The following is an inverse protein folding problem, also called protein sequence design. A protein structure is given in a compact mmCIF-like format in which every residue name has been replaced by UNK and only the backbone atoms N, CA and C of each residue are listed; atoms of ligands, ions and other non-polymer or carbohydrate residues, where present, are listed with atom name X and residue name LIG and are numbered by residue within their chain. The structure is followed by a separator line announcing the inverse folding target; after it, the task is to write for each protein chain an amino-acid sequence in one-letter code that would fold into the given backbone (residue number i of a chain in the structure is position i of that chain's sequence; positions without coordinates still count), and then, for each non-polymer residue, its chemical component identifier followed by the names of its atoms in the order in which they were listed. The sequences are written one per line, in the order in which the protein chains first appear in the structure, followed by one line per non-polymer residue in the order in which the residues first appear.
data_IF_117842857175
#
_entry.id   IF_117842857175
#
_cell.length_a   1.000
_cell.length_b   1.000
_cell.length_c   1.000
_cell.angle_alpha   90.00
_cell.angle_beta   90.00
_cell.angle_gamma   90.00
#
_symmetry.space_group_name_H-M   'P 1'
#
loop_
_entity.id
_entity.type
_entity.pdbx_description
1 polymer ?
#
# COMPACT_ATOMS: atom_id res chain seq x y z
N UNK A 1 -49.01 -30.93 28.47
CA UNK A 1 -47.69 -30.57 28.22
C UNK A 1 -47.58 -29.28 28.16
N UNK A 2 -46.67 -28.71 29.38
CA UNK A 2 -46.90 -27.23 29.20
C UNK A 2 -45.62 -26.84 28.22
N UNK A 3 -45.62 -25.95 27.41
CA UNK A 3 -44.69 -25.31 26.26
C UNK A 3 -43.11 -25.48 26.86
N UNK A 4 -43.20 -25.37 27.97
CA UNK A 4 -41.43 -25.20 28.57
C UNK A 4 -40.73 -26.42 28.68
N UNK A 5 -41.92 -27.84 28.92
CA UNK A 5 -41.39 -28.97 29.04
C UNK A 5 -41.01 -29.54 27.54
N UNK A 6 -41.52 -28.87 26.48
CA UNK A 6 -41.23 -29.36 24.91
C UNK A 6 -39.90 -28.71 24.79
N UNK A 7 -39.87 -27.53 25.32
CA UNK A 7 -38.57 -26.66 24.71
C UNK A 7 -37.29 -27.42 25.34
N UNK A 8 -37.93 -27.42 26.97
CA UNK A 8 -36.58 -28.67 27.58
C UNK A 8 -36.06 -29.86 27.58
N UNK A 9 -37.16 -30.19 27.01
CA UNK A 9 -36.81 -31.40 26.49
C UNK A 9 -36.39 -31.76 24.95
N UNK A 10 -36.78 -30.81 24.06
CA UNK A 10 -35.72 -30.38 23.09
C UNK A 10 -34.56 -29.68 23.17
N UNK A 11 -34.15 -28.81 24.01
CA UNK A 11 -33.01 -28.66 24.03
C UNK A 11 -31.44 -29.80 24.75
N UNK A 12 -32.52 -30.57 25.59
CA UNK A 12 -31.84 -32.11 25.92
C UNK A 12 -31.27 -32.67 24.37
N UNK A 13 -32.13 -32.88 23.47
CA UNK A 13 -31.98 -33.89 22.38
C UNK A 13 -30.92 -33.15 21.44
N UNK A 14 -31.42 -31.95 21.44
CA UNK A 14 -30.68 -30.95 20.64
C UNK A 14 -28.85 -31.22 20.96
N UNK A 15 -28.63 -31.29 22.57
CA UNK A 15 -27.26 -31.75 22.82
C UNK A 15 -26.86 -33.08 22.10
N UNK A 16 -27.56 -34.16 22.07
CA UNK A 16 -27.19 -35.17 21.20
C UNK A 16 -26.99 -35.66 20.28
N UNK A 17 -27.67 -34.47 19.09
CA UNK A 17 -27.53 -34.58 18.29
C UNK A 17 -26.07 -34.71 17.61
N UNK A 18 -25.46 -35.01 16.64
CA UNK A 18 -24.31 -35.24 15.68
C UNK A 18 -24.46 -33.30 15.13
N UNK A 19 -23.08 -33.00 14.91
CA UNK A 19 -22.13 -31.72 14.62
C UNK A 19 -22.50 -31.53 13.09
N UNK A 20 -23.58 -32.50 12.10
CA UNK A 20 -23.84 -32.41 10.97
C UNK A 20 -25.74 -31.77 10.87
N UNK A 21 -26.37 -32.32 12.38
CA UNK A 21 -27.64 -31.78 11.67
C UNK A 21 -28.05 -30.91 11.69
N UNK A 22 -27.05 -29.58 12.15
CA UNK A 22 -27.37 -28.52 11.83
C UNK A 22 -27.74 -28.25 10.05
N UNK A 23 -26.73 -28.72 9.90
CA UNK A 23 -26.74 -28.71 7.83
C UNK A 23 -27.78 -29.54 7.46
N UNK A 24 -27.69 -30.90 8.10
CA UNK A 24 -29.05 -31.45 7.08
C UNK A 24 -30.12 -30.43 7.28
N UNK A 25 -30.88 -30.33 8.26
CA UNK A 25 -31.78 -29.51 8.62
C UNK A 25 -32.31 -28.03 7.78
N UNK A 26 -30.69 -27.35 7.43
CA UNK A 26 -30.78 -26.48 6.59
C UNK A 26 -31.14 -27.22 5.36
N UNK A 27 -29.98 -28.24 4.72
CA UNK A 27 -30.25 -29.06 3.88
C UNK A 27 -32.02 -28.97 3.16
N UNK A 28 -32.34 -29.81 4.27
CA UNK A 28 -33.80 -30.13 3.77
C UNK A 28 -34.76 -28.87 4.18
N UNK A 29 -34.63 -27.45 4.51
CA UNK A 29 -35.29 -26.75 4.56
C UNK A 29 -35.28 -26.05 3.30
N UNK A 30 -34.15 -25.92 2.54
CA UNK A 30 -33.78 -25.06 1.00
C UNK A 30 -34.28 -26.72 0.16
N UNK A 31 -34.10 -28.00 0.52
CA UNK A 31 -35.03 -28.63 -0.51
C UNK A 31 -36.49 -28.59 -1.03
N UNK A 32 -37.11 -28.42 0.56
CA UNK A 32 -38.62 -28.48 -0.04
C UNK A 32 -38.54 -27.24 -0.28
N UNK A 33 -38.14 -25.80 -0.16
CA UNK A 33 -38.38 -24.79 -0.79
C UNK A 33 -38.13 -25.20 -1.98
N UNK A 34 -37.12 -25.43 -2.78
CA UNK A 34 -36.89 -25.83 -3.77
C UNK A 34 -38.27 -26.54 -4.95
N UNK A 35 -38.53 -27.44 -3.81
CA UNK A 35 -39.76 -28.41 -4.79
C UNK A 35 -41.17 -27.34 -4.82
N UNK A 36 -41.22 -26.64 -3.62
CA UNK A 36 -42.20 -25.83 -3.85
C UNK A 36 -41.94 -24.94 -4.75
N UNK A 37 -41.27 -23.90 -5.45
CA UNK A 37 -40.71 -22.98 -5.88
C UNK A 37 -40.94 -23.73 -7.46
N UNK A 38 -40.15 -24.99 -8.02
CA UNK A 38 -40.35 -25.64 -8.57
C UNK A 38 -41.69 -25.82 -9.47
N UNK A 39 -42.83 -25.77 -8.46
CA UNK A 39 -44.13 -26.84 -8.72
C UNK A 39 -44.89 -25.02 -8.85
N UNK A 40 -45.02 -23.98 -8.19
CA UNK A 40 -45.10 -22.72 -8.59
C UNK A 40 -44.78 -21.92 -9.17
N UNK A 41 -43.84 -22.20 -9.61
CA UNK A 41 -42.99 -21.00 -10.86
C UNK A 41 -42.29 -21.81 -11.72
N UNK A 42 -43.19 -21.26 -12.91
CA UNK A 42 -42.93 -21.56 -14.36
C UNK A 42 -41.89 -20.69 -14.96
N UNK A 43 -40.77 -21.28 -15.03
CA UNK A 43 -39.44 -20.37 -15.84
C UNK A 43 -39.78 -20.31 -17.14
N UNK A 44 -40.53 -18.98 -17.99
CA UNK A 44 -40.39 -18.63 -19.40
C UNK A 44 -38.68 -18.80 -19.64
N UNK A 45 -39.26 -19.88 -20.80
CA UNK A 45 -37.45 -19.67 -21.92
C UNK A 45 -36.29 -20.34 -21.15
N UNK A 46 -35.63 -21.28 -22.03
CA UNK A 46 -34.25 -21.16 -21.67
C UNK A 46 -33.97 -19.64 -21.78
N UNK A 47 -33.31 -19.10 -20.88
CA UNK A 47 -32.60 -18.20 -20.43
C UNK A 47 -31.28 -17.88 -21.47
N UNK A 48 -31.34 -17.08 -22.43
CA UNK A 48 -29.87 -16.57 -23.52
C UNK A 48 -29.34 -15.86 -21.56
N UNK A 49 -28.27 -16.35 -21.43
CA UNK A 49 -27.37 -16.59 -20.27
C UNK A 49 -26.66 -14.80 -21.51
N UNK A 50 -27.43 -13.91 -19.53
CA UNK A 50 -27.35 -12.08 -20.25
C UNK A 50 -25.89 -12.00 -19.74
N UNK A 51 -25.02 -10.95 -21.04
CA UNK A 51 -23.95 -10.88 -21.23
C UNK A 51 -23.13 -10.81 -20.09
N UNK A 52 -23.75 -10.78 -18.49
CA UNK A 52 -23.45 -10.23 -17.18
C UNK A 52 -23.31 -11.78 -16.84
N UNK A 53 -24.32 -13.01 -17.04
CA UNK A 53 -24.34 -14.40 -16.52
C UNK A 53 -22.63 -14.79 -17.48
N UNK A 54 -22.32 -14.27 -18.50
CA UNK A 54 -21.09 -15.22 -19.19
C UNK A 54 -19.92 -13.90 -18.74
N UNK A 55 -19.91 -12.97 -18.79
CA UNK A 55 -19.08 -11.90 -17.86
C UNK A 55 -18.16 -12.77 -16.60
N UNK A 56 -19.20 -12.98 -15.35
CA UNK A 56 -19.95 -13.62 -13.98
C UNK A 56 -18.75 -15.18 -14.10
N UNK A 57 -19.55 -15.66 -15.05
CA UNK A 57 -18.93 -17.32 -15.16
C UNK A 57 -17.17 -17.19 -15.23
N UNK A 58 -16.43 -16.54 -16.12
CA UNK A 58 -15.30 -15.92 -16.27
C UNK A 58 -14.83 -15.37 -15.14
N UNK A 59 -15.38 -14.17 -14.57
CA UNK A 59 -14.31 -13.56 -13.41
C UNK A 59 -14.74 -14.33 -12.30
N UNK A 60 -15.62 -15.37 -12.31
CA UNK A 60 -15.86 -16.17 -10.51
C UNK A 60 -15.23 -17.45 -10.37
N UNK A 61 -14.31 -17.95 -12.10
CA UNK A 61 -13.31 -19.12 -12.37
C UNK A 61 -12.24 -19.00 -11.27
N UNK A 62 -12.12 -19.91 -10.49
CA UNK A 62 -10.56 -20.14 -9.38
C UNK A 62 -9.58 -19.70 -10.76
N UNK A 63 -9.77 -20.35 -11.59
CA UNK A 63 -8.36 -20.43 -12.55
C UNK A 63 -8.93 -19.09 -13.93
N UNK A 64 -9.46 -18.44 -14.04
CA UNK A 64 -9.35 -17.37 -15.10
C UNK A 64 -9.63 -16.07 -14.21
N UNK A 65 -10.48 -16.03 -13.03
CA UNK A 65 -10.75 -15.05 -12.13
C UNK A 65 -9.72 -14.11 -11.93
N UNK A 66 -8.76 -15.04 -10.85
CA UNK A 66 -7.73 -14.61 -10.27
C UNK A 66 -6.56 -13.66 -11.11
N UNK A 67 -5.97 -14.82 -12.58
CA UNK A 67 -5.32 -14.13 -13.55
C UNK A 67 -5.90 -12.79 -14.08
N UNK A 68 -7.24 -12.52 -14.08
CA UNK A 68 -8.32 -11.28 -14.80
C UNK A 68 -7.74 -10.12 -14.27
N UNK A 69 -8.13 -10.45 -12.98
CA UNK A 69 -7.90 -9.57 -11.39
C UNK A 69 -6.59 -9.14 -11.88
N UNK A 70 -5.65 -10.20 -11.18
CA UNK A 70 -3.44 -9.30 -11.54
C UNK A 70 -3.88 -8.54 -12.89
N UNK A 71 -4.58 -8.90 -14.05
CA UNK A 71 -4.21 -8.30 -15.06
C UNK A 71 -4.70 -7.07 -15.48
N UNK A 72 -6.12 -6.78 -14.74
CA UNK A 72 -6.55 -5.43 -14.89
C UNK A 72 -6.02 -4.87 -13.33
N UNK A 73 -6.06 -5.38 -12.73
CA UNK A 73 -5.44 -4.49 -11.49
C UNK A 73 -3.53 -3.53 -12.33
N UNK A 74 -3.13 -4.75 -12.91
CA UNK A 74 -2.10 -3.82 -13.67
C UNK A 74 -2.21 -3.26 -14.21
N UNK A 75 -3.42 -3.46 -15.72
CA UNK A 75 -3.32 -2.08 -16.54
C UNK A 75 -3.99 -0.92 -15.46
N UNK A 76 -4.43 -1.11 -14.59
CA UNK A 76 -4.87 0.56 -14.23
C UNK A 76 -3.51 0.76 -13.21
N UNK A 77 -2.86 0.18 -12.73
CA UNK A 77 -1.67 0.40 -12.16
C UNK A 77 -0.50 1.22 -12.85
N UNK A 78 -0.34 0.77 -14.35
CA UNK A 78 0.18 0.72 -15.57
C UNK A 78 -0.11 2.29 -15.61
N UNK A 79 -1.51 2.56 -16.39
CA UNK A 79 -2.14 3.75 -16.57
C UNK A 79 -1.97 4.56 -15.52
N UNK A 80 -2.13 4.09 -14.24
CA UNK A 80 -1.86 5.22 -13.12
C UNK A 80 -0.80 5.29 -13.08
N UNK A 81 0.58 4.60 -13.27
CA UNK A 81 2.07 5.47 -13.35
C UNK A 81 2.67 5.78 -14.47
N UNK A 82 2.28 5.41 -15.80
CA UNK A 82 2.46 6.43 -16.75
C UNK A 82 1.59 7.58 -17.20
N UNK A 83 0.35 7.31 -16.44
CA UNK A 83 -0.33 8.74 -16.64
C UNK A 83 0.26 10.05 -15.73
N UNK A 84 0.34 9.42 -15.11
CA UNK A 84 0.64 10.44 -13.34
C UNK A 84 2.32 10.96 -13.96
N UNK A 85 3.16 9.95 -14.69
CA UNK A 85 4.77 10.49 -14.74
C UNK A 85 4.47 12.09 -15.21
N UNK A 86 3.61 11.77 -16.19
CA UNK A 86 3.62 13.20 -17.50
C UNK A 86 2.94 14.50 -16.71
N UNK A 87 1.74 14.04 -15.84
CA UNK A 87 1.08 15.23 -14.92
C UNK A 87 1.90 15.64 -13.96
N UNK A 88 2.90 14.25 -13.38
CA UNK A 88 3.66 14.90 -12.15
C UNK A 88 4.93 15.55 -12.39
N UNK A 89 5.17 15.34 -13.54
CA UNK A 89 6.33 16.73 -14.16
C UNK A 89 6.25 17.77 -14.59
N UNK A 90 5.01 18.02 -15.19
CA UNK A 90 4.13 19.10 -15.64
C UNK A 90 3.78 19.93 -14.26
N UNK A 91 3.34 19.03 -13.05
CA UNK A 91 3.31 19.94 -11.66
C UNK A 91 4.79 20.02 -11.01
N UNK A 92 5.09 19.34 -10.97
CA UNK A 92 6.98 19.90 -10.60
C UNK A 92 7.32 21.30 -11.00
N UNK A 93 7.38 21.19 -12.58
CA UNK A 93 7.89 22.38 -13.61
C UNK A 93 7.58 23.53 -12.65
N UNK A 94 5.85 23.60 -12.72
CA UNK A 94 5.38 24.72 -12.33
C UNK A 94 5.82 25.02 -10.92
N UNK A 95 5.45 24.20 -9.36
CA UNK A 95 5.90 24.28 -8.14
C UNK A 95 6.92 24.65 -8.34
N UNK A 96 8.29 24.20 -8.33
CA UNK A 96 9.61 24.36 -8.33
C UNK A 96 9.88 25.99 -8.85
N UNK A 97 9.52 26.10 -10.27
CA UNK A 97 9.75 27.50 -10.88
C UNK A 97 9.03 28.87 -9.67
N UNK A 98 7.76 28.36 -8.79
CA UNK A 98 6.92 29.51 -7.94
C UNK A 98 8.09 29.54 -7.35
N UNK A 99 9.08 28.30 -6.18
CA UNK A 99 10.11 27.94 -5.72
C UNK A 99 10.81 29.01 -6.22
N UNK A 100 11.52 28.59 -7.06
CA UNK A 100 12.50 29.48 -7.31
C UNK A 100 12.37 31.15 -7.16
N UNK A 101 11.14 32.02 -7.70
CA UNK A 101 10.60 33.05 -7.70
C UNK A 101 10.44 33.29 -6.24
N UNK A 102 9.75 32.53 -5.40
CA UNK A 102 9.79 32.85 -3.97
C UNK A 102 10.84 33.20 -3.24
N UNK A 103 11.81 32.33 -3.66
CA UNK A 103 13.37 32.66 -2.68
C UNK A 103 13.58 33.88 -3.40
N UNK A 104 13.87 33.96 -4.65
CA UNK A 104 14.16 35.44 -5.30
C UNK A 104 13.33 36.95 -4.41
N UNK A 105 12.27 36.25 -4.13
CA UNK A 105 11.30 37.75 -3.51
C UNK A 105 11.93 37.39 -1.94
N UNK A 106 12.19 36.50 -1.28
CA UNK A 106 12.73 37.06 -0.11
C UNK A 106 14.36 37.17 0.31
N UNK A 107 14.52 36.93 -0.76
CA UNK A 107 16.52 37.55 -0.99
C UNK A 107 16.16 38.51 -1.20
N UNK A 108 15.34 39.27 -2.00
CA UNK A 108 15.36 41.01 -2.42
C UNK A 108 14.81 41.43 -0.96
N UNK A 109 14.05 41.08 -0.20
CA UNK A 109 13.54 41.46 1.03
C UNK A 109 14.75 41.48 2.62
N UNK A 110 15.69 40.84 1.98
CA UNK A 110 17.33 40.78 2.83
C UNK A 110 16.93 39.87 4.22
N UNK A 111 15.76 39.15 3.58
CA UNK A 111 15.73 38.51 5.06
C UNK A 111 16.88 37.54 5.49
N UNK A 112 17.10 36.89 6.50
CA UNK A 112 18.31 36.18 7.00
C UNK A 112 18.54 34.68 5.86
N UNK A 113 19.00 34.00 5.93
CA UNK A 113 19.45 32.73 4.90
C UNK A 113 18.39 31.62 5.93
N UNK A 114 18.71 31.74 7.08
CA UNK A 114 18.07 30.85 7.75
C UNK A 114 16.22 30.45 7.68
N UNK A 115 15.99 32.02 7.40
CA UNK A 115 14.71 32.03 7.31
C UNK A 115 14.11 31.41 5.99
N UNK A 116 14.51 32.03 5.02
CA UNK A 116 14.37 31.67 3.27
C UNK A 116 14.72 29.99 3.55
N UNK A 117 16.05 29.44 3.97
CA UNK A 117 16.16 28.08 4.01
C UNK A 117 15.24 27.03 4.35
N UNK A 118 14.88 27.53 5.96
CA UNK A 118 14.06 27.13 6.14
C UNK A 118 12.44 26.74 5.84
N UNK A 119 11.58 27.87 5.30
CA UNK A 119 10.69 28.02 4.83
C UNK A 119 10.47 27.46 3.55
N UNK A 120 11.42 28.40 2.98
CA UNK A 120 11.30 28.23 1.56
C UNK A 120 12.04 26.24 0.58
N UNK A 121 12.83 26.43 1.04
CA UNK A 121 14.20 25.11 1.00
C UNK A 121 13.93 24.16 1.49
N UNK A 122 12.83 24.31 2.44
CA UNK A 122 12.63 23.24 3.88
C UNK A 122 10.95 23.03 3.27
N UNK A 123 10.58 23.91 3.68
CA UNK A 123 8.64 23.71 4.00
C UNK A 123 8.51 23.54 2.70
N UNK A 124 8.02 24.49 2.07
CA UNK A 124 7.62 24.67 0.26
C UNK A 124 8.18 23.65 -0.34
N UNK A 125 9.78 23.55 -0.45
CA UNK A 125 10.14 22.18 -1.15
C UNK A 125 9.98 21.08 -1.29
N UNK A 126 9.20 20.76 0.10
CA UNK A 126 9.06 18.97 1.01
C UNK A 126 7.40 19.07 0.20
N UNK A 127 6.74 20.11 0.53
CA UNK A 127 5.53 20.31 0.04
C UNK A 127 5.42 20.11 -1.62
N UNK A 128 6.11 20.55 -2.25
CA UNK A 128 5.96 21.16 -3.61
C UNK A 128 6.43 19.21 -4.10
N UNK A 129 7.23 18.78 -4.03
CA UNK A 129 7.39 17.25 -3.88
C UNK A 129 6.68 16.62 -3.52
N UNK A 130 5.51 16.67 -2.08
CA UNK A 130 4.81 15.93 -2.22
C UNK A 130 3.15 16.09 -3.10
N UNK A 131 2.95 16.99 -3.50
CA UNK A 131 2.22 17.33 -4.27
C UNK A 131 2.76 17.05 -5.47
N UNK A 132 3.59 17.22 -5.93
CA UNK A 132 3.62 16.63 -7.45
C UNK A 132 3.71 15.35 -7.95
N UNK A 133 4.05 14.47 -6.63
CA UNK A 133 4.50 13.03 -6.66
C UNK A 133 3.25 12.55 -6.22
N UNK A 134 2.72 12.98 -5.03
CA UNK A 134 1.42 12.14 -4.64
C UNK A 134 0.71 12.47 -5.63
N UNK A 135 0.06 13.22 -5.94
CA UNK A 135 -1.47 13.76 -6.26
C UNK A 135 -2.24 13.22 -7.40
N UNK A 136 -0.97 13.52 -8.53
CA UNK A 136 -1.62 12.65 -9.74
C UNK A 136 -1.58 11.21 -9.59
N UNK A 137 -0.70 10.44 -9.48
CA UNK A 137 -1.64 8.90 -9.21
C UNK A 137 -2.34 8.81 -8.63
N UNK A 138 -2.84 9.46 -7.34
CA UNK A 138 -4.35 9.17 -6.76
C UNK A 138 -5.31 9.60 -7.61
N UNK A 139 -5.23 10.96 -8.01
CA UNK A 139 -6.19 11.41 -9.09
C UNK A 139 -6.61 10.58 -10.04
N UNK A 140 -5.34 10.00 -10.43
CA UNK A 140 -6.22 8.88 -11.99
C UNK A 140 -6.79 7.16 -11.21
N UNK A 141 -5.86 6.85 -10.19
CA UNK A 141 -6.32 5.63 -9.49
C UNK A 141 -7.59 5.39 -8.82
N UNK A 142 -8.04 6.67 -8.05
CA UNK A 142 -9.14 6.49 -6.98
C UNK A 142 -10.30 6.37 -7.91
N UNK A 143 -10.21 7.41 -9.41
CA UNK A 143 -11.61 7.56 -10.13
C UNK A 143 -11.59 5.77 -10.95
N UNK A 144 -10.60 5.50 -11.78
CA UNK A 144 -10.32 4.27 -12.01
C UNK A 144 -10.66 3.27 -11.65
N UNK A 145 -10.61 3.13 -10.09
CA UNK A 145 -10.90 1.76 -8.91
C UNK A 145 -12.34 2.05 -8.94
N UNK A 146 -12.88 3.50 -8.09
CA UNK A 146 -14.25 3.46 -7.75
C UNK A 146 -15.09 3.18 -9.62
N UNK A 147 -14.63 3.17 -10.76
CA UNK A 147 -15.88 2.46 -11.59
C UNK A 147 -15.44 1.33 -11.26
N UNK A 148 -14.30 0.15 -11.56
CA UNK A 148 -14.29 -0.82 -11.37
C UNK A 148 -15.04 -1.58 -9.94
N UNK A 149 -15.47 -0.67 -8.87
CA UNK A 149 -15.79 -0.85 -7.72
C UNK A 149 -18.18 -0.79 -7.97
N UNK A 150 -18.24 0.22 -9.06
CA UNK A 150 -19.28 0.49 -8.90
C UNK A 150 -20.14 -0.40 -10.33
N UNK A 151 -18.89 -0.64 -11.09
CA UNK A 151 -19.41 -1.84 -12.08
C UNK A 151 -19.44 -3.24 -11.25
N UNK A 152 -19.66 -3.38 -10.10
CA UNK A 152 -18.98 -4.50 -9.33
C UNK A 152 -18.42 -5.90 -9.91
N UNK A 153 -17.56 -5.49 -10.39
CA UNK A 153 -16.22 -6.71 -10.98
C UNK A 153 -15.49 -6.83 -9.38
N UNK A 154 -15.04 -5.88 -8.40
CA UNK A 154 -14.40 -6.03 -7.35
C UNK A 154 -14.76 -6.99 -6.35
N UNK A 155 -16.40 -6.68 -6.07
CA UNK A 155 -16.43 -7.51 -5.16
C UNK A 155 -16.82 -8.93 -5.61
N UNK A 156 -17.41 -9.39 -7.02
CA UNK A 156 -16.90 -11.01 -7.55
C UNK A 156 -15.30 -11.14 -7.31
N UNK A 157 -14.07 -10.72 -7.40
CA UNK A 157 -13.13 -10.95 -7.51
C UNK A 157 -12.60 -11.00 -5.99
N UNK A 158 -13.20 -10.27 -5.27
CA UNK A 158 -13.17 -10.64 -3.67
C UNK A 158 -13.86 -12.18 -3.31
N UNK A 159 -14.64 -12.64 -3.97
CA UNK A 159 -15.47 -14.20 -3.61
C UNK A 159 -14.18 -15.40 -4.19
N UNK A 160 -13.94 -14.96 -4.92
CA UNK A 160 -12.70 -15.96 -5.91
C UNK A 160 -11.28 -15.89 -4.50
N UNK A 161 -10.97 -15.00 -4.06
CA UNK A 161 -10.15 -14.65 -2.97
C UNK A 161 -10.26 -15.36 -1.79
N UNK A 162 -11.67 -15.24 -1.13
CA UNK A 162 -12.03 -15.89 -0.32
C UNK A 162 -11.41 -17.09 0.51
N UNK A 163 -11.48 -18.11 -0.19
CA UNK A 163 -10.41 -19.08 0.56
C UNK A 163 -9.21 -18.81 0.92
N UNK A 164 -8.47 -17.95 0.07
CA UNK A 164 -7.60 -17.41 0.71
C UNK A 164 -7.52 -16.70 1.87
N UNK A 165 -8.33 -15.67 2.30
CA UNK A 165 -8.09 -14.98 3.23
C UNK A 165 -8.86 -16.50 4.56
N UNK A 166 -9.76 -16.61 4.31
CA UNK A 166 -10.10 -17.50 4.98
C UNK A 166 -9.05 -18.33 5.58
N UNK A 167 -8.22 -18.89 4.92
CA UNK A 167 -7.11 -19.50 5.12
C UNK A 167 -5.75 -18.97 6.28
N UNK A 168 -5.93 -17.90 6.40
CA UNK A 168 -5.12 -16.76 6.45
C UNK A 168 -6.04 -16.20 8.39
N UNK A 169 -7.42 -16.92 8.33
CA UNK A 169 -8.50 -16.69 9.32
C UNK A 169 -8.22 -15.19 9.22
N UNK A 170 -8.37 -14.73 8.20
CA UNK A 170 -9.03 -12.94 8.01
C UNK A 170 -10.36 -13.37 6.86
N UNK A 171 -11.15 -12.30 6.29
CA UNK A 171 -12.12 -12.11 5.73
C UNK A 171 -12.33 -11.89 4.37
N UNK A 172 -12.82 -12.36 3.15
CA UNK A 172 -12.69 -12.31 1.88
C UNK A 172 -12.92 -10.96 1.36
N UNK A 173 -13.83 -9.41 2.41
CA UNK A 173 -13.75 -8.29 2.32
C UNK A 173 -12.72 -7.60 1.79
N UNK A 174 -11.44 -8.16 3.01
CA UNK A 174 -9.97 -7.69 3.12
C UNK A 174 -9.58 -7.69 1.51
N UNK A 175 -9.60 -8.37 0.73
CA UNK A 175 -9.29 -8.53 -0.39
C UNK A 175 -9.52 -6.85 -0.83
N UNK A 176 -10.70 -6.35 -1.30
CA UNK A 176 -11.21 -5.04 -1.76
C UNK A 176 -10.13 -3.58 -0.80
N UNK A 177 -10.06 -3.94 0.25
CA UNK A 177 -9.16 -2.65 1.20
C UNK A 177 -7.49 -3.11 1.00
N UNK A 178 -7.33 -4.29 0.57
CA UNK A 178 -5.73 -4.46 0.18
C UNK A 178 -5.32 -3.73 -1.23
N UNK A 179 -6.64 -3.68 -2.39
CA UNK A 179 -6.46 -3.02 -3.66
C UNK A 179 -6.46 -1.95 -3.56
N UNK A 180 -7.46 -1.31 -2.55
CA UNK A 180 -7.61 0.10 -2.04
C UNK A 180 -6.10 0.71 -1.88
N UNK A 181 -5.12 -0.39 -1.22
CA UNK A 181 -4.17 0.03 -0.59
C UNK A 181 -3.01 0.62 -1.67
N UNK A 182 -3.13 -0.26 -2.77
CA UNK A 182 -2.39 -0.14 -3.85
C UNK A 182 -1.83 1.59 -4.44
N UNK A 183 -2.91 2.10 -4.07
CA UNK A 183 -3.61 3.64 -3.95
C UNK A 183 -2.78 4.21 -2.83
N UNK A 184 -3.60 3.95 -2.59
CA UNK A 184 -2.51 5.00 -0.48
C UNK A 184 -3.45 3.77 0.32
N UNK A 185 -2.13 3.94 1.28
CA UNK A 185 -2.71 2.94 2.34
C UNK A 185 -3.60 3.77 3.58
N UNK A 186 -3.34 5.12 3.62
CA UNK A 186 -4.56 5.45 4.47
C UNK A 186 -5.88 5.40 3.64
N UNK A 187 -6.24 5.43 2.54
CA UNK A 187 -7.43 5.02 1.61
C UNK A 187 -7.74 3.40 2.31
N UNK A 188 -7.09 3.01 1.88
CA UNK A 188 -6.98 1.21 2.15
C UNK A 188 -7.47 0.89 3.84
N UNK A 189 -7.12 1.74 4.44
CA UNK A 189 -7.84 1.55 6.25
C UNK A 189 -8.57 2.83 5.80
N UNK A 190 -9.05 2.91 5.46
CA UNK A 190 -10.41 3.70 5.68
C UNK A 190 -11.44 2.94 5.14
N UNK A 191 -11.60 2.40 3.99
CA UNK A 191 -12.19 0.96 3.24
C UNK A 191 -11.98 -0.09 4.41
N UNK A 192 -11.29 -0.38 5.18
CA UNK A 192 -11.67 -1.07 6.53
C UNK A 192 -12.92 -1.78 6.75
N UNK A 193 -14.03 -0.58 7.01
CA UNK A 193 -15.30 0.10 7.32
C UNK A 193 -16.50 -0.81 6.61
N UNK A 194 -16.04 -1.20 5.28
CA UNK A 194 -16.69 -2.72 5.01
C UNK A 194 -16.43 -4.43 5.62
N UNK A 195 -15.66 -4.73 6.74
CA UNK A 195 -15.84 -5.66 7.00
C UNK A 195 -16.32 -5.46 8.49
N UNK A 196 -17.57 -6.15 8.06
CA UNK A 196 -18.70 -5.71 10.00
C UNK A 196 -17.76 -6.62 11.04
N UNK A 197 -17.02 -7.42 11.02
CA UNK A 197 -16.11 -7.80 12.64
C UNK A 197 -15.30 -7.55 13.00
N UNK A 198 -15.04 -6.44 13.94
CA UNK A 198 -14.36 -5.51 14.44
C UNK A 198 -12.63 -6.33 14.66
N UNK A 199 -12.33 -7.37 15.16
CA UNK A 199 -11.30 -8.33 15.02
C UNK A 199 -10.41 -8.09 13.19
N UNK A 200 -11.41 -9.13 12.39
CA UNK A 200 -10.95 -9.41 11.26
C UNK A 200 -10.83 -7.63 10.62
N UNK A 201 -11.65 -6.49 10.86
CA UNK A 201 -11.47 -4.95 11.01
C UNK A 201 -10.04 -4.79 10.78
N UNK A 202 -9.66 -5.11 12.44
CA UNK A 202 -8.34 -4.56 12.85
C UNK A 202 -7.07 -5.51 12.06
N UNK A 203 -7.35 -6.63 11.98
CA UNK A 203 -6.20 -7.48 11.03
C UNK A 203 -6.15 -6.82 9.54
N UNK A 204 -6.93 -6.61 8.94
CA UNK A 204 -6.88 -6.18 7.62
C UNK A 204 -6.15 -4.65 7.71
N UNK A 205 -6.83 -3.84 8.98
CA UNK A 205 -6.13 -2.25 9.18
C UNK A 205 -5.08 -2.52 9.20
N UNK A 206 -3.93 -3.45 10.03
CA UNK A 206 -2.47 -3.80 10.84
C UNK A 206 -2.39 -4.15 9.01
N UNK A 207 -2.52 -5.00 8.36
CA UNK A 207 -2.15 -5.73 7.53
C UNK A 207 -1.80 -4.66 5.99
N UNK A 208 -2.27 -3.81 5.96
CA UNK A 208 -3.31 -2.99 4.52
C UNK A 208 -1.94 -2.78 3.98
N UNK A 209 -0.46 -2.13 5.13
CA UNK A 209 1.02 -1.79 4.78
C UNK A 209 1.76 -2.60 4.17
N UNK A 210 1.65 -3.85 4.27
CA UNK A 210 1.95 -4.79 3.39
C UNK A 210 2.15 -4.86 2.06
N UNK A 211 1.18 -4.17 1.81
CA UNK A 211 0.86 -3.68 0.09
C UNK A 211 1.48 -2.75 -0.15
N UNK A 212 2.42 -2.56 -1.30
CA UNK A 212 3.08 -0.89 -1.86
C UNK A 212 1.84 -0.25 -2.48
N UNK A 213 2.17 1.08 -1.46
CA UNK A 213 1.12 2.00 -2.02
C UNK A 213 1.83 2.93 -2.83
N UNK A 214 1.33 3.72 -3.81
CA UNK A 214 1.76 4.78 -4.78
C UNK A 214 2.96 5.42 -4.43
N UNK A 215 3.23 6.09 -3.34
CA UNK A 215 4.41 6.42 -3.08
C UNK A 215 6.09 5.54 -2.72
N UNK A 216 5.74 4.15 -2.63
CA UNK A 216 6.59 2.85 -2.54
C UNK A 216 7.07 2.89 -4.30
N UNK A 217 6.20 2.59 -4.98
CA UNK A 217 7.02 2.73 -6.46
C UNK A 217 8.22 3.49 -7.47
N UNK A 218 8.00 4.72 -6.67
CA UNK A 218 9.50 5.17 -7.46
C UNK A 218 10.19 4.55 -7.03
N UNK A 219 10.42 4.72 -5.89
CA UNK A 219 11.45 3.84 -4.91
C UNK A 219 12.36 2.54 -5.84
N UNK A 220 10.81 1.46 -5.83
CA UNK A 220 10.84 0.27 -6.14
C UNK A 220 11.57 0.29 -7.83
N UNK A 221 10.74 1.09 -8.78
CA UNK A 221 11.21 1.24 -10.04
C UNK A 221 12.36 1.84 -10.15
N UNK A 222 13.05 2.83 -10.06
CA UNK A 222 14.55 2.96 -9.73
C UNK A 222 15.34 2.14 -9.41
N UNK A 223 15.30 1.50 -8.46
CA UNK A 223 16.43 0.25 -8.01
C UNK A 223 16.04 -1.19 -8.84
N UNK A 224 14.94 -1.38 -9.63
CA UNK A 224 14.85 -2.40 -10.45
C UNK A 224 15.40 -2.18 -11.86
N UNK A 225 15.52 -0.88 -12.07
CA UNK A 225 15.72 -0.54 -13.76
C UNK A 225 17.27 -0.48 -13.22
N UNK A 226 17.91 0.71 -12.15
CA UNK A 226 19.47 0.49 -12.32
C UNK A 226 20.31 -0.60 -11.55
N UNK A 227 19.81 -1.56 -11.14
CA UNK A 227 20.39 -2.56 -10.65
C UNK A 227 20.06 -3.99 -10.93
N UNK A 228 18.69 -4.25 -11.42
CA UNK A 228 18.32 -5.45 -11.71
C UNK A 228 18.57 -5.37 -13.34
N UNK A 229 18.03 -4.56 -13.95
CA UNK A 229 17.72 -4.19 -15.57
C UNK A 229 19.11 -3.67 -16.07
N UNK A 230 20.28 -3.40 -15.36
CA UNK A 230 21.18 -2.79 -15.62
C UNK A 230 22.13 -3.41 -16.49
N UNK A 231 22.40 -4.86 -17.05
CA UNK A 231 22.95 -5.83 -17.68
C UNK A 231 22.18 -5.98 -19.12
N UNK A 232 21.11 -5.51 -19.00
CA UNK A 232 19.95 -5.13 -20.52
C UNK A 232 19.85 -4.21 -21.33
N UNK A 233 19.42 -4.01 -22.34
CA UNK A 233 19.22 -3.35 -22.77
C UNK A 233 17.41 -2.94 -24.06
N UNK A 234 17.64 -2.00 -24.25
CA UNK A 234 15.79 -1.94 -24.92
C UNK A 234 15.07 -2.51 -24.34
N UNK A 235 13.75 -2.88 -24.78
CA UNK A 235 12.96 -3.41 -24.20
C UNK A 235 13.02 -4.53 -23.54
N UNK A 236 14.01 -5.77 -23.48
CA UNK A 236 14.47 -6.42 -22.35
C UNK A 236 14.20 -6.16 -20.91
N UNK A 237 15.23 -4.97 -20.93
CA UNK A 237 15.42 -4.12 -19.54
C UNK A 237 14.29 -3.77 -19.30
N UNK A 238 13.16 -3.41 -19.61
CA UNK A 238 11.69 -2.56 -19.03
C UNK A 238 10.87 -4.10 -18.47
N UNK A 239 11.31 -4.81 -19.32
CA UNK A 239 10.33 -6.03 -18.92
C UNK A 239 11.14 -6.57 -18.31
N UNK A 240 12.27 -6.60 -17.82
CA UNK A 240 13.00 -7.09 -16.06
C UNK A 240 12.65 -6.37 -15.42
N UNK A 241 13.06 -4.61 -15.84
CA UNK A 241 12.39 -4.23 -13.93
C UNK A 241 10.92 -4.23 -13.73
N UNK A 242 9.98 -4.41 -14.69
CA UNK A 242 8.61 -4.16 -14.41
C UNK A 242 8.37 -5.73 -13.66
N UNK A 243 8.98 -7.00 -14.08
CA UNK A 243 9.28 -8.44 -13.58
C UNK A 243 10.02 -8.67 -12.31
N UNK A 244 10.36 -7.50 -12.01
CA UNK A 244 11.21 -7.17 -10.66
C UNK A 244 10.46 -6.84 -9.79
N UNK A 245 9.95 -5.48 -10.05
CA UNK A 245 8.82 -4.73 -9.32
C UNK A 245 7.59 -5.64 -8.96
N UNK A 246 6.61 -6.60 -9.79
CA UNK A 246 5.47 -7.40 -9.57
C UNK A 246 6.32 -8.26 -9.01
N UNK A 247 7.54 -8.83 -9.06
CA UNK A 247 8.02 -10.00 -8.17
C UNK A 247 7.83 -9.28 -6.73
N UNK A 248 8.19 -8.38 -6.05
CA UNK A 248 8.09 -7.36 -4.92
C UNK A 248 6.57 -7.40 -4.49
N UNK A 249 5.91 -6.83 -5.47
CA UNK A 249 4.75 -6.81 -5.56
C UNK A 249 3.68 -7.89 -4.83
N UNK A 250 4.33 -9.11 -5.42
CA UNK A 250 3.84 -10.26 -5.50
C UNK A 250 4.60 -10.75 -3.50
N UNK A 251 6.18 -10.37 -3.23
CA UNK A 251 5.99 -11.03 -1.91
C UNK A 251 5.30 -9.85 -1.16
N UNK A 252 5.27 -8.77 -0.93
CA UNK A 252 4.21 -7.96 -0.18
C UNK A 252 2.53 -9.07 -0.01
N UNK A 253 2.11 -9.24 -1.05
CA UNK A 253 1.25 -9.92 -0.60
C UNK A 253 1.05 -11.36 0.06
N UNK A 254 2.23 -11.59 -0.22
CA UNK A 254 2.62 -12.74 0.73
C UNK A 254 2.83 -12.53 1.67
N UNK A 255 3.72 -11.94 2.28
CA UNK A 255 3.96 -11.13 3.61
C UNK A 255 2.04 -10.57 4.52
N UNK A 256 1.50 -10.20 3.33
CA UNK A 256 0.29 -9.95 3.70
C UNK A 256 -0.65 -11.16 3.94
N UNK A 257 -0.59 -12.29 3.61
CA UNK A 257 -1.47 -13.36 4.35
C UNK A 257 -1.04 -13.88 5.61
N UNK A 258 0.94 -14.15 5.64
CA UNK A 258 1.91 -14.52 6.22
C UNK A 258 1.37 -13.70 8.08
N UNK A 259 1.19 -12.38 7.49
CA UNK A 259 0.78 -11.67 9.31
C UNK A 259 -0.75 -11.56 9.51
N UNK A 260 -1.34 -12.03 8.10
CA UNK A 260 -2.74 -12.40 8.76
C UNK A 260 -3.53 -13.69 9.66
N UNK A 261 -2.11 -14.66 9.19
CA UNK A 261 -2.51 -15.71 9.81
C UNK A 261 -1.61 -15.86 11.17
N UNK A 262 -0.28 -14.74 10.90
CA UNK A 262 0.34 -14.89 12.81
C UNK A 262 -0.53 -13.73 13.60
N UNK A 263 -0.74 -12.80 13.55
CA UNK A 263 -1.99 -11.75 14.00
C UNK A 263 -3.62 -12.46 14.21
N UNK A 264 -3.97 -13.16 13.66
CA UNK A 264 -5.41 -14.11 14.02
C UNK A 264 -5.18 -15.42 14.78
N UNK A 265 -3.85 -15.48 14.93
CA UNK A 265 -3.31 -16.72 16.01
C UNK A 265 -3.06 -16.59 17.10
N UNK A 266 -2.50 -15.32 17.03
CA UNK A 266 -1.58 -14.43 18.40
C UNK A 266 -2.48 -13.64 19.15
N UNK A 267 -2.03 -12.21 18.72
CA UNK A 267 -2.78 -11.01 19.20
C UNK A 267 -4.55 -10.84 19.26
N UNK A 268 -4.89 -11.50 18.05
CA UNK A 268 -6.24 -11.76 17.76
C UNK A 268 -7.20 -12.77 17.59
N UNK A 269 -7.33 -13.04 18.73
CA UNK A 269 -7.90 -14.55 19.10
C UNK A 269 -9.80 -14.18 18.81
N UNK A 270 -10.76 -15.29 18.57
CA UNK A 270 -11.93 -15.24 18.30
C UNK A 270 -12.12 -15.94 17.16
N UNK A 271 -13.96 -15.95 17.56
CA UNK A 271 -14.50 -16.84 16.11
C UNK A 271 -14.28 -16.29 14.91
N UNK A 272 -14.53 -16.65 13.76
CA UNK A 272 -14.54 -16.36 11.97
C UNK A 272 -16.23 -15.84 12.37
N UNK A 273 -16.13 -14.72 11.79
CA UNK A 273 -17.28 -14.37 11.44
C UNK A 273 -18.41 -14.97 9.91
N UNK A 274 -18.98 -15.37 9.86
CA UNK A 274 -19.88 -15.73 8.55
C UNK A 274 -19.99 -15.24 7.47
N UNK A 275 -19.46 -15.72 6.22
CA UNK A 275 -19.78 -14.60 4.90
C UNK A 275 -21.14 -14.83 4.29
N UNK A 276 -21.44 -13.94 4.38
CA UNK A 276 -22.78 -13.77 3.38
C UNK A 276 -22.87 -12.41 2.67
N UNK A 277 -22.14 -12.92 1.45
CA UNK A 277 -21.89 -11.73 0.62
C UNK A 277 -23.19 -11.91 -0.43
N UNK A 278 -23.63 -10.71 -0.20
CA UNK A 278 -24.79 -10.32 -1.23
C UNK A 278 -23.69 -9.71 -2.74
N UNK A 279 -23.89 -10.85 -3.42
CA UNK A 279 -23.24 -10.08 -4.88
C UNK A 279 -24.47 -9.26 -5.49
N UNK A 280 -23.51 -8.03 -5.87
CA UNK A 280 -24.33 -6.88 -5.97
C UNK A 280 -25.10 -6.78 -7.87
N UNK A 281 -25.94 -6.62 -7.79
CA UNK A 281 -26.24 -6.83 -9.55
C UNK A 281 -25.31 -5.48 -10.30
N UNK A 282 -24.89 -5.68 -11.51
CA UNK A 282 -24.23 -5.03 -12.25
C UNK A 282 -25.08 -3.95 -12.93
N UNK A 283 -24.29 -2.99 -12.17
CA UNK A 283 -24.74 -1.06 -12.41
C UNK A 283 -24.24 -0.25 -13.51
N UNK A 284 -24.53 0.61 -13.81
CA UNK A 284 -23.70 1.31 -14.68
C UNK A 284 -23.47 2.74 -13.96
N UNK A 285 -22.13 2.67 -13.66
CA UNK A 285 -21.79 3.64 -13.04
C UNK A 285 -21.74 4.70 -13.60
N UNK A 286 -21.96 6.12 -12.25
CA UNK A 286 -22.15 7.23 -13.11
C UNK A 286 -21.07 8.08 -12.58
N UNK A 287 -20.44 8.23 -13.81
CA UNK A 287 -19.01 8.87 -14.43
C UNK A 287 -18.96 10.00 -13.32
N UNK A 288 -20.05 11.20 -13.47
CA UNK A 288 -19.66 12.39 -12.68
C UNK A 288 -20.20 12.78 -11.28
N UNK A 289 -20.70 11.63 -10.36
CA UNK A 289 -20.70 11.45 -9.56
C UNK A 289 -19.42 10.75 -8.93
N UNK A 290 -18.93 9.80 -9.40
CA UNK A 290 -17.66 9.00 -9.84
C UNK A 290 -16.38 9.83 -9.36
N UNK A 291 -16.60 10.85 -10.48
CA UNK A 291 -15.07 11.60 -10.14
C UNK A 291 -15.50 12.82 -9.21
N UNK A 292 -16.19 13.25 -9.15
CA UNK A 292 -16.61 14.26 -7.78
C UNK A 292 -16.02 13.70 -6.50
N UNK A 293 -16.60 12.36 -5.93
CA UNK A 293 -16.83 11.51 -4.81
C UNK A 293 -15.30 11.20 -4.71
N UNK A 294 -14.48 10.91 -5.70
CA UNK A 294 -13.40 10.28 -5.85
C UNK A 294 -12.08 11.10 -6.08
N UNK A 295 -12.50 12.49 -6.51
CA UNK A 295 -11.10 13.37 -6.37
C UNK A 295 -11.41 13.98 -4.99
N UNK A 296 -12.39 14.77 -4.74
CA UNK A 296 -12.80 15.50 -3.73
C UNK A 296 -12.65 14.63 -2.33
N UNK A 297 -13.15 13.76 -1.95
CA UNK A 297 -13.16 12.70 -0.45
C UNK A 297 -12.19 11.94 -0.45
N UNK A 298 -11.49 11.38 -1.41
CA UNK A 298 -10.43 9.86 -1.83
C UNK A 298 -9.53 11.00 -1.86
N UNK A 299 -8.68 11.70 -2.69
CA UNK A 299 -7.97 12.80 -3.10
C UNK A 299 -7.34 13.88 -2.35
N UNK A 300 -8.18 14.94 -2.38
CA UNK A 300 -7.85 16.00 -1.90
C UNK A 300 -7.90 16.13 -0.56
N UNK A 301 -8.71 15.52 0.56
CA UNK A 301 -8.94 15.09 1.67
C UNK A 301 -7.21 14.23 2.57
N UNK A 302 -7.05 13.63 1.67
CA UNK A 302 -6.01 12.69 1.76
C UNK A 302 -4.45 13.38 1.82
N UNK A 303 -4.75 13.74 0.16
CA UNK A 303 -3.35 15.12 0.07
C UNK A 303 -3.23 16.18 1.37
N UNK A 304 -4.05 16.34 1.99
CA UNK A 304 -4.18 17.78 2.70
C UNK A 304 -3.90 17.06 4.20
N UNK A 305 -4.14 15.84 4.12
CA UNK A 305 -3.73 15.33 5.78
C UNK A 305 -1.89 15.27 5.58
N UNK A 306 -1.80 14.70 4.60
CA UNK A 306 0.26 14.12 3.86
C UNK A 306 0.74 15.96 3.90
N UNK A 307 0.07 16.75 3.42
CA UNK A 307 0.50 18.14 3.52
C UNK A 307 0.65 18.56 5.00
N UNK A 308 0.19 18.30 5.77
CA UNK A 308 -0.04 18.86 7.67
C UNK A 308 1.02 18.07 7.88
N UNK A 309 1.46 16.93 7.64
CA UNK A 309 2.70 15.83 8.22
C UNK A 309 4.18 16.53 7.32
N UNK A 310 3.78 16.40 5.92
CA UNK A 310 5.11 16.63 5.46
C UNK A 310 5.88 18.08 5.47
N UNK A 311 4.94 19.27 5.59
CA UNK A 311 5.76 20.69 5.98
C UNK A 311 6.45 20.63 7.43
N UNK A 312 6.33 19.96 8.78
CA UNK A 312 7.01 20.07 9.62
C UNK A 312 8.50 18.68 8.96
N UNK A 313 8.36 17.84 8.50
CA UNK A 313 9.68 16.92 7.62
C UNK A 313 10.40 17.35 6.97
N UNK A 314 9.71 18.32 5.67
CA UNK A 314 10.58 19.43 5.11
C UNK A 314 11.24 20.06 6.20
N UNK A 315 10.61 21.14 6.68
CA UNK A 315 11.88 21.76 8.04
C UNK A 315 12.55 21.07 8.76
N UNK A 316 12.39 19.38 9.22
CA UNK A 316 13.33 18.89 9.86
C UNK A 316 14.36 18.66 8.50
N UNK A 317 14.00 18.35 7.72
CA UNK A 317 15.13 17.47 6.77
C UNK A 317 16.44 19.04 6.29
N UNK A 318 15.72 20.22 6.35
CA UNK A 318 16.51 21.18 6.10
C UNK A 318 17.34 21.46 6.89
N UNK A 319 16.67 21.61 8.20
CA UNK A 319 17.80 21.57 9.20
C UNK A 319 18.68 21.31 10.00
N UNK A 320 18.30 19.30 9.55
CA UNK A 320 19.54 18.23 9.72
C UNK A 320 20.29 18.98 8.46
N UNK A 321 20.00 18.96 7.58
CA UNK A 321 21.18 19.31 6.03
C UNK A 321 22.00 20.19 6.68
N UNK A 322 21.35 21.59 7.08
CA UNK A 322 22.47 22.63 7.18
C UNK A 322 22.76 23.04 8.53
N UNK A 323 23.01 22.43 9.40
CA UNK A 323 23.62 22.72 10.75
C UNK A 323 24.73 21.97 10.42
N UNK A 324 25.75 22.69 10.63
CA UNK A 324 26.98 22.13 10.81
C UNK A 324 28.14 21.71 12.32
N UNK A 325 28.12 20.36 11.72
CA UNK A 325 28.40 19.49 12.53
C UNK A 325 29.68 19.87 12.75
N UNK A 326 31.03 19.76 13.13
CA UNK A 326 32.58 20.02 13.24
C UNK A 326 32.61 19.84 11.11
N UNK A 327 33.23 19.00 10.38
CA UNK A 327 33.04 19.36 9.13
C UNK A 327 32.07 18.67 8.36
N UNK A 328 30.99 18.01 8.84
CA UNK A 328 29.68 17.52 7.77
C UNK A 328 28.43 17.87 8.51
N UNK A 329 27.04 17.82 7.62
CA UNK A 329 26.17 18.34 8.28
C UNK A 329 25.83 17.58 8.90
N UNK A 330 25.15 18.11 9.78
CA UNK A 330 24.19 17.07 11.31
C UNK A 330 23.62 15.61 10.78
N UNK A 331 23.18 15.81 9.39
CA UNK A 331 22.51 14.37 8.65
C UNK A 331 23.66 13.75 8.31
N UNK A 332 24.97 14.07 7.85
CA UNK A 332 26.08 12.96 7.79
C UNK A 332 27.01 12.39 8.80
N UNK A 333 26.40 13.11 9.96
CA UNK A 333 27.19 12.57 11.67
C UNK A 333 25.79 11.91 11.88
N UNK A 334 24.49 11.89 11.76
CA UNK A 334 23.88 10.86 12.15
C UNK A 334 24.10 9.87 11.08
N UNK A 335 23.76 10.26 9.95
CA UNK A 335 23.85 8.43 8.96
C UNK A 335 25.34 8.02 9.26
N UNK A 336 26.75 8.18 9.66
CA UNK A 336 27.38 8.05 10.16
C UNK A 336 27.28 6.88 11.51
N UNK A 337 26.54 7.59 12.18
CA UNK A 337 26.03 7.23 13.61
C UNK A 337 25.05 5.72 13.18
N UNK A 338 24.34 5.89 12.47
CA UNK A 338 23.19 4.55 12.12
C UNK A 338 23.92 3.75 11.30
N UNK A 339 25.57 3.46 10.39
CA UNK A 339 26.38 2.95 9.49
C UNK A 339 26.15 1.18 10.03
N UNK A 340 26.42 1.24 11.31
CA UNK A 340 26.48 -0.05 11.50
C UNK A 340 25.19 -1.05 12.14
N UNK A 341 23.94 -0.23 11.92
CA UNK A 341 22.96 -0.67 12.24
C UNK A 341 22.68 -0.92 10.40
N UNK A 342 22.38 -0.06 9.65
CA UNK A 342 22.51 0.27 7.79
C UNK A 342 23.58 -1.49 7.23
N UNK A 343 24.73 -1.18 7.88
CA UNK A 343 25.26 -2.70 7.34
C UNK A 343 25.03 -3.89 7.81
N UNK A 344 24.70 -4.28 9.62
CA UNK A 344 23.40 -5.27 9.52
C UNK A 344 22.22 -5.65 8.79
N UNK A 345 21.90 -4.77 8.08
CA UNK A 345 20.45 -4.92 7.27
C UNK A 345 21.30 -5.07 5.87
N UNK A 346 22.53 -5.00 5.34
CA UNK A 346 22.51 -4.94 4.54
C UNK A 346 22.39 -3.71 3.70
N UNK A 347 22.35 -2.32 3.83
CA UNK A 347 21.82 -1.64 3.72
C UNK A 347 22.79 -0.06 4.40
N UNK A 348 22.72 0.88 4.57
CA UNK A 348 23.73 2.10 4.89
C UNK A 348 22.77 2.72 5.96
N UNK A 349 23.90 3.63 6.73
CA UNK A 349 23.40 4.92 7.57
C UNK A 349 22.19 6.05 6.79
N UNK A 350 23.03 6.23 5.22
CA UNK A 350 22.10 7.35 4.68
C UNK A 350 20.51 6.88 4.38
N UNK A 351 20.10 5.50 3.93
CA UNK A 351 19.20 5.21 4.02
C UNK A 351 18.34 5.12 4.77
N UNK A 352 19.25 4.57 6.14
CA UNK A 352 18.03 4.44 7.38
C UNK A 352 17.80 5.73 7.96
N UNK A 353 18.19 7.16 7.75
CA UNK A 353 18.34 8.38 8.35
C UNK A 353 16.77 8.95 7.46
N UNK A 354 17.44 8.28 5.56
CA UNK A 354 15.97 8.93 4.87
C UNK A 354 14.78 7.93 5.53
N UNK A 355 14.47 7.23 5.64
CA UNK A 355 13.45 6.07 6.51
C UNK A 355 12.99 7.03 7.42
N UNK A 356 13.76 7.27 8.51
CA UNK A 356 13.64 7.56 9.51
C UNK A 356 13.05 9.45 9.18
N UNK A 357 13.23 10.06 8.68
CA UNK A 357 13.11 11.23 8.90
C UNK A 357 11.72 11.54 8.06
N UNK A 358 11.73 10.64 6.99
CA UNK A 358 10.82 10.65 5.57
C UNK A 358 9.39 10.13 5.53
N UNK A 359 9.37 9.39 7.22
CA UNK A 359 8.18 8.71 7.80
C UNK A 359 6.91 9.51 7.56
N UNK A 360 6.79 11.01 7.20
CA UNK A 360 5.59 11.21 6.97
C UNK A 360 5.12 10.79 5.55
N UNK A 361 6.06 11.14 4.82
CA UNK A 361 5.98 10.71 3.56
C UNK A 361 6.89 9.92 2.93
N UNK A 362 6.22 8.88 2.08
CA UNK A 362 7.59 7.84 1.56
C UNK A 362 8.13 8.29 -0.10
N UNK A 363 6.95 9.27 -0.54
CA UNK A 363 8.28 9.77 -1.85
C UNK A 363 9.44 10.27 -1.86
N UNK A 364 9.36 11.24 -0.57
CA UNK A 364 10.59 12.05 -0.18
C UNK A 364 11.77 11.60 0.49
N UNK A 365 11.62 10.02 0.38
CA UNK A 365 12.78 9.13 1.15
C UNK A 365 14.08 9.21 -0.34
N UNK A 366 13.68 9.14 -1.87
CA UNK A 366 14.84 9.24 -2.91
C UNK A 366 15.53 10.58 -2.80
N UNK A 367 14.47 11.73 -2.29
CA UNK A 367 14.96 13.03 -2.80
C UNK A 367 16.11 13.21 -1.63
N UNK A 368 15.43 12.99 0.08
CA UNK A 368 16.26 12.74 1.02
C UNK A 368 17.74 12.31 0.97
N UNK A 369 17.53 10.67 0.39
CA UNK A 369 18.76 10.18 0.02
C UNK A 369 19.77 10.65 -0.90
N UNK A 370 19.33 11.30 -2.13
CA UNK A 370 20.08 11.87 -2.73
C UNK A 370 20.95 13.31 -2.21
N UNK A 371 20.51 14.10 -1.30
CA UNK A 371 20.76 15.41 -0.79
C UNK A 371 21.58 14.85 0.29
N UNK A 372 21.42 13.73 1.37
CA UNK A 372 22.57 13.11 1.88
C UNK A 372 23.78 13.09 1.09
N UNK A 373 23.80 12.14 0.16
CA UNK A 373 24.64 11.87 -0.71
C UNK A 373 25.38 12.64 -1.34
N UNK A 374 24.77 13.57 -1.38
CA UNK A 374 25.35 14.67 -2.51
C UNK A 374 25.97 15.88 -1.69
N UNK A 375 25.50 15.81 -0.21
CA UNK A 375 26.01 16.78 0.86
C UNK A 375 25.26 18.40 0.40
N UNK A 376 24.21 18.01 -0.12
CA UNK A 376 23.00 19.21 -0.66
C UNK A 376 22.53 19.37 0.58
N UNK A 377 22.16 21.06 0.39
CA UNK A 377 21.63 21.74 1.50
C UNK A 377 19.55 21.75 1.68
N UNK A 378 19.72 21.13 0.50
CA UNK A 378 17.72 20.43 0.31
C UNK A 378 17.76 19.65 -0.34
N UNK A 379 16.61 19.30 -0.44
CA UNK A 379 15.90 18.04 -1.72
C UNK A 379 16.06 18.21 -2.95
N UNK A 380 16.85 17.41 -3.75
CA UNK A 380 17.05 17.36 -4.85
C UNK A 380 16.44 16.53 -5.88
N UNK A 381 16.17 16.90 -6.67
CA UNK A 381 15.62 15.61 -7.75
C UNK A 381 16.95 14.79 -8.23
N UNK A 382 15.95 13.16 -8.19
CA UNK A 382 17.26 12.35 -8.77
C UNK A 382 17.23 12.60 -10.23
N UNK A 383 19.14 12.24 -10.62
CA UNK A 383 19.34 12.20 -11.80
C UNK A 383 18.44 11.62 -13.24
N UNK A 384 18.43 12.15 -13.99
CA UNK A 384 17.48 12.08 -15.27
C UNK A 384 18.00 10.76 -15.70
N UNK A 385 19.25 10.20 -15.41
CA UNK A 385 20.16 9.29 -16.23
C UNK A 385 20.27 7.88 -15.34
N UNK A 386 20.01 6.54 -16.08
CA UNK A 386 20.10 5.93 -15.26
C UNK A 386 21.74 5.75 -14.48
N UNK A 387 22.49 5.78 -15.68
CA UNK A 387 23.67 6.29 -15.40
C UNK A 387 24.53 6.77 -14.31
N UNK A 388 23.96 8.05 -14.12
CA UNK A 388 24.20 9.18 -13.08
C UNK A 388 23.93 8.48 -11.92
N UNK A 389 22.74 7.80 -11.35
CA UNK A 389 22.40 7.23 -10.69
C UNK A 389 23.20 6.41 -10.13
N UNK A 390 23.80 5.46 -10.76
CA UNK A 390 24.29 4.27 -10.35
C UNK A 390 25.92 4.79 -10.73
N UNK A 391 26.46 5.51 -10.79
CA UNK A 391 27.75 6.48 -10.81
C UNK A 391 28.09 6.73 -9.62
N UNK A 392 26.72 7.55 -9.40
CA UNK A 392 26.74 8.01 -7.61
C UNK A 392 26.39 6.78 -6.57
N UNK A 393 25.42 6.12 -6.82
CA UNK A 393 25.23 5.07 -6.01
C UNK A 393 26.50 3.69 -5.80
N UNK A 394 26.80 3.51 -6.71
CA UNK A 394 28.15 1.88 -6.79
C UNK A 394 29.07 2.94 -6.86
N UNK A 395 29.42 4.04 -7.75
CA UNK A 395 31.18 4.61 -7.69
C UNK A 395 31.40 5.00 -6.44
N UNK A 396 30.64 5.74 -6.19
CA UNK A 396 30.51 6.93 -4.97
C UNK A 396 30.44 6.13 -3.37
N UNK A 397 29.25 5.77 -3.37
CA UNK A 397 28.81 5.02 -2.48
C UNK A 397 28.74 3.44 -1.80
N UNK A 398 29.47 2.79 -2.74
CA UNK A 398 29.30 1.24 -2.91
C UNK A 398 28.22 0.19 -2.82
N UNK A 399 27.49 0.93 -3.26
CA UNK A 399 26.14 0.00 -3.46
C UNK A 399 26.29 -1.36 -4.40
N UNK A 400 25.80 -2.36 -3.62
CA UNK A 400 25.56 -3.77 -4.40
C UNK A 400 24.60 -4.06 -4.52
N UNK A 401 24.22 -5.11 -5.42
CA UNK A 401 22.90 -5.34 -6.01
C UNK A 401 22.30 -6.24 -4.44
N UNK A 402 22.80 -6.37 -3.96
CA UNK A 402 22.34 -6.58 -2.12
C UNK A 402 21.43 -5.27 -1.39
N UNK A 403 22.57 -4.23 -1.56
CA UNK A 403 21.36 -3.15 -1.25
C UNK A 403 20.16 -3.13 -2.07
N UNK A 404 20.60 -2.79 -3.43
CA UNK A 404 19.47 -2.60 -4.22
C UNK A 404 18.14 -3.59 -3.49
N UNK A 405 18.55 -5.14 -3.15
CA UNK A 405 17.45 -6.15 -3.25
C UNK A 405 16.59 -5.89 -1.43
N UNK A 406 17.78 -5.27 -0.81
CA UNK A 406 17.36 -5.21 0.74
C UNK A 406 16.54 -3.95 1.15
N UNK A 407 16.90 -2.78 0.20
CA UNK A 407 16.00 -1.42 0.03
C UNK A 407 14.79 -1.64 -0.31
N UNK A 408 14.44 -2.30 -1.83
CA UNK A 408 13.00 -2.59 -2.14
C UNK A 408 12.32 -3.23 -1.39
N UNK A 409 13.26 -4.82 -0.06
CA UNK A 409 12.25 -5.37 1.02
C UNK A 409 12.04 -4.57 2.19
N UNK A 410 12.75 -3.40 2.51
CA UNK A 410 12.79 -2.60 3.26
C UNK A 410 11.96 -1.70 2.75
N UNK A 411 11.77 -1.09 1.93
CA UNK A 411 10.79 -0.15 1.48
C UNK A 411 9.36 -0.64 1.58
N UNK A 412 9.22 -1.92 0.84
CA UNK A 412 7.95 -2.67 0.99
C UNK A 412 7.76 -3.14 2.30
N UNK A 413 8.12 -3.39 3.19
CA UNK A 413 8.15 -3.89 4.52
C UNK A 413 7.94 -2.68 5.81
N UNK A 414 8.62 -1.54 5.67
CA UNK A 414 8.57 -1.14 6.21
C UNK A 414 7.31 -0.16 6.78
N UNK A 415 7.64 0.75 7.89
CA UNK A 415 6.52 1.24 8.56
C UNK A 415 5.35 1.97 7.47
N UNK A 416 4.26 2.30 8.36
CA UNK A 416 3.28 2.97 7.28
C UNK A 416 3.43 5.03 7.13
N UNK A 417 3.31 5.30 6.29
CA UNK A 417 3.12 6.61 6.37
C UNK A 417 2.48 7.38 7.55
N UNK A 418 3.09 8.81 8.40
CA UNK A 418 2.33 9.21 9.23
C UNK A 418 0.58 9.55 8.68
N UNK A 419 0.78 9.85 7.68
CA UNK A 419 -1.25 10.12 7.37
C UNK A 419 -1.71 8.66 7.46
N UNK A 420 -1.53 7.30 7.34
CA UNK A 420 -1.19 6.28 7.47
C UNK A 420 -1.66 5.41 8.77
N UNK A 421 -0.58 5.75 9.60
CA UNK A 421 -0.44 6.38 11.00
C UNK A 421 -1.75 6.79 11.92
N UNK A 422 -1.66 7.57 11.44
CA UNK A 422 -2.94 8.84 12.38
C UNK A 422 -4.59 8.55 11.51
N UNK A 423 -4.97 7.79 10.78
CA UNK A 423 -5.49 7.23 9.85
C UNK A 423 -5.98 5.41 10.93
N UNK A 424 -5.19 5.07 11.03
CA UNK A 424 -4.79 3.84 12.07
C UNK A 424 -5.63 4.70 12.97
N UNK A 425 -4.84 5.07 13.95
CA UNK A 425 -5.18 5.93 15.51
C UNK A 425 -6.94 6.14 15.06
N UNK A 426 -7.06 7.34 14.00
CA UNK A 426 -8.57 7.44 13.95
C UNK A 426 -9.70 6.91 14.05
N UNK A 427 -9.87 5.62 13.06
CA UNK A 427 -10.32 4.05 13.31
C UNK A 427 -10.51 3.45 14.14
N UNK A 428 -9.51 3.59 14.89
CA UNK A 428 -9.40 2.13 16.36
C UNK A 428 -9.13 3.11 17.17
N UNK A 429 -9.38 4.24 17.79
CA UNK A 429 -9.28 5.32 18.62
C UNK A 429 -8.19 5.17 19.75
N UNK A 430 -7.17 3.97 19.53
CA UNK A 430 -6.27 3.97 20.03
C UNK A 430 -4.67 3.95 19.36
N UNK A 431 -3.93 4.45 20.17
CA UNK A 431 -2.46 4.75 20.05
C UNK A 431 -2.08 3.14 20.37
N UNK A 432 -2.46 2.49 21.19
CA UNK A 432 -2.00 0.82 20.68
C UNK A 432 -1.79 0.26 19.66
N UNK A 433 -2.72 0.49 19.00
CA UNK A 433 -3.27 -0.14 17.47
C UNK A 433 -1.95 0.47 16.76
N UNK A 434 -1.88 1.81 16.37
CA UNK A 434 -1.63 2.56 16.00
C UNK A 434 0.07 2.10 16.09
N UNK A 435 0.74 2.40 17.32
CA UNK A 435 1.93 1.81 17.47
C UNK A 435 2.35 0.16 16.93
N UNK A 436 1.48 -0.49 17.39
CA UNK A 436 1.49 -1.91 16.90
C UNK A 436 1.79 -2.13 15.55
N UNK A 437 1.36 -1.37 14.81
CA UNK A 437 1.34 -1.00 13.06
C UNK A 437 2.10 -0.58 12.86
N UNK A 438 3.33 0.00 13.36
CA UNK A 438 4.66 0.66 13.21
C UNK A 438 5.48 -0.48 13.71
N UNK A 439 5.24 -1.08 15.22
CA UNK A 439 6.46 -2.35 15.68
C UNK A 439 6.35 -3.00 15.03
N UNK A 440 5.04 -3.81 14.29
CA UNK A 440 5.35 -5.26 13.60
C UNK A 440 5.96 -4.51 11.95
N UNK A 441 5.40 -3.78 11.30
CA UNK A 441 5.58 -3.81 9.87
C UNK A 441 7.51 -3.33 10.10
N UNK A 442 7.96 -2.65 11.38
CA UNK A 442 8.99 -2.41 11.32
C UNK A 442 9.97 -3.33 11.91
N UNK A 443 9.77 -4.71 12.60
CA UNK A 443 10.25 -5.26 12.99
C UNK A 443 10.29 -6.33 11.73
N UNK A 444 9.29 -6.35 11.35
CA UNK A 444 9.47 -7.37 9.68
C UNK A 444 10.76 -6.83 9.26
N UNK A 445 10.24 -5.98 8.52
CA UNK A 445 11.44 -4.87 7.69
C UNK A 445 12.81 -5.62 8.29
N UNK A 446 13.10 -5.23 9.49
CA UNK A 446 14.09 -5.41 9.88
C UNK A 446 14.85 -6.90 9.85
N UNK A 447 13.87 -7.68 10.33
CA UNK A 447 14.04 -9.25 10.25
C UNK A 447 14.04 -9.91 9.07
N UNK A 448 13.37 -9.27 8.26
CA UNK A 448 13.65 -9.85 6.76
C UNK A 448 15.07 -9.70 6.41
N UNK A 449 14.78 -7.79 6.11
CA UNK A 449 16.77 -7.76 5.79
C UNK A 449 17.88 -8.43 6.21
N UNK A 450 17.52 -8.47 7.38
CA UNK A 450 18.58 -8.82 8.30
C UNK A 450 18.88 -10.42 7.77
N UNK A 451 18.22 -10.97 7.54
CA UNK A 451 18.08 -12.64 7.38
C UNK A 451 18.09 -12.60 5.99
N UNK A 452 18.12 -11.61 5.14
CA UNK A 452 18.65 -11.38 3.21
C UNK A 452 20.03 -11.33 3.09
N UNK A 453 20.54 -10.10 4.26
CA UNK A 453 21.70 -10.01 4.36
C UNK A 453 22.68 -10.77 5.02
N UNK A 454 22.58 -11.65 6.10
CA UNK A 454 22.98 -12.89 6.83
C UNK A 454 23.23 -13.64 5.73
N UNK A 455 22.37 -14.29 5.14
CA UNK A 455 22.58 -15.33 3.69
C UNK A 455 23.47 -14.79 2.84
N UNK A 456 23.33 -14.43 2.12
CA UNK A 456 23.69 -13.47 1.09
C UNK A 456 25.28 -13.25 1.42
N UNK A 457 26.06 -12.74 2.67
CA UNK A 457 27.34 -13.22 3.52
C UNK A 457 27.61 -14.82 3.61
N UNK A 458 26.80 -15.73 4.17
CA UNK A 458 26.93 -17.00 4.42
C UNK A 458 27.45 -17.53 3.02
N UNK A 459 26.57 -17.19 2.05
CA UNK A 459 27.12 -17.62 0.88
C UNK A 459 28.36 -16.90 -0.06
N UNK A 460 28.65 -15.85 0.58
CA UNK A 460 30.52 -15.57 0.03
C UNK A 460 29.92 -14.31 -1.18
N UNK A 461 28.04 -14.03 -1.45
CA UNK A 461 27.75 -13.31 -2.49
C UNK A 461 28.00 -11.80 -2.09
N UNK A 462 28.40 -11.50 -0.72
CA UNK A 462 29.43 -10.17 -0.76
C UNK A 462 30.36 -10.27 0.30
#
# INVERSE_FOLDING_TARGET
MQAKDIIEKAEVLRAGLSTGFRDEMVKSLYREAEIIARRAVRRAGDKKYDLDQRIDRIVTSPLTGLPIMLALLGIVIWLTVSGANIVSDAIATVLFWIGDQGKAFFEFLRLPWWITGFIWDGVYRGLAWVVSVMFPPMAIFFPAFTILEDLGYLPRVAFNLDWLYRKSGAHGKQALTMAMGFGCNAAGVISTRVIDSPRERLIAILTNNFVPCNGRFPTLIMLATVFVAAGFSGFTASVIAAAAVVGVVLIGVGFTFLMSYLLSRTVLKGEASAFTLELPPYRRPNIRRILYTSLIDRTLFVLWRAMQTAAPAGALIWVLANIPYHNTSLAQAIAQWLNPFGYLLGLDGVILLAYIIAIPANEIVVPTMMMVYTNAGMMISTPETGEAIRSLLVGGHGWTLLTAINLMLFSLLHNPCATTILTIYKETKSLRWAAMSVVITLGTAFLVTFLTASLARLLGLV
#
